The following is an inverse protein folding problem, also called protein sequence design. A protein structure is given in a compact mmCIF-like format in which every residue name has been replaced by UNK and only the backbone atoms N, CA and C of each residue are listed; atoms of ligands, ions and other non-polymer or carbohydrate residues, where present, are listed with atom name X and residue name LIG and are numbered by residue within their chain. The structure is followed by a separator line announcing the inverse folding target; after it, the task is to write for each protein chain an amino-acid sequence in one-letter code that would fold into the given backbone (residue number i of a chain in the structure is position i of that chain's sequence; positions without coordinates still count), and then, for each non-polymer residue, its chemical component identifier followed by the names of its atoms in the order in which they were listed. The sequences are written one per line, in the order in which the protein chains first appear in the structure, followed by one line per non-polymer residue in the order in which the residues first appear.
data_IF_248977347145
#
_entry.id   IF_248977347145
#
_cell.length_a   1.000
_cell.length_b   1.000
_cell.length_c   1.000
_cell.angle_alpha   90.00
_cell.angle_beta   90.00
_cell.angle_gamma   90.00
#
_symmetry.space_group_name_H-M   'P 1'
#
loop_
_entity.id
_entity.type
_entity.pdbx_description
1 polymer ?
#
# COMPACT_ATOMS: atom_id res chain seq x y z
N UNK A 1 -21.09 31.14 11.84
CA UNK A 1 -22.00 32.08 12.52
C UNK A 1 -22.83 32.68 11.59
N UNK A 2 -21.98 33.19 10.26
CA UNK A 2 -23.03 34.16 9.34
C UNK A 2 -23.98 32.83 8.48
N UNK A 3 -23.63 31.64 8.66
CA UNK A 3 -24.49 30.84 7.72
C UNK A 3 -25.79 30.30 8.70
N UNK A 4 -25.22 29.95 10.09
CA UNK A 4 -26.63 29.53 10.93
C UNK A 4 -26.99 30.84 11.36
N UNK A 5 -26.99 31.95 11.38
CA UNK A 5 -27.88 33.24 11.28
C UNK A 5 -28.64 33.42 9.73
N UNK A 6 -28.37 33.00 8.60
CA UNK A 6 -29.26 32.80 7.28
C UNK A 6 -30.19 31.79 7.25
N UNK A 7 -29.67 30.61 7.38
CA UNK A 7 -30.27 29.65 6.88
C UNK A 7 -30.94 28.88 8.23
N UNK A 8 -30.42 28.85 9.03
CA UNK A 8 -30.39 28.02 10.20
C UNK A 8 -29.94 26.84 10.77
N UNK A 9 -30.03 26.22 11.70
CA UNK A 9 -28.95 25.14 12.41
C UNK A 9 -29.12 23.94 11.13
N UNK A 10 -30.33 23.98 10.87
CA UNK A 10 -30.47 22.41 10.33
C UNK A 10 -30.16 22.27 8.68
N UNK A 11 -30.09 23.42 7.79
CA UNK A 11 -30.56 23.91 6.74
C UNK A 11 -28.44 24.20 6.75
N UNK A 12 -27.56 24.79 7.63
CA UNK A 12 -26.55 25.06 7.36
C UNK A 12 -25.49 23.52 7.92
N UNK A 13 -26.25 22.93 8.44
CA UNK A 13 -25.40 21.76 8.56
C UNK A 13 -25.46 21.08 7.40
N UNK A 14 -26.68 20.87 6.34
CA UNK A 14 -26.44 20.03 4.96
C UNK A 14 -25.10 19.82 4.16
N UNK A 15 -25.01 18.79 3.59
CA UNK A 15 -24.23 18.84 2.74
C UNK A 15 -24.51 19.29 1.59
N UNK A 16 -23.53 19.90 0.93
CA UNK A 16 -23.91 20.61 -0.37
C UNK A 16 -22.78 20.21 -1.22
N UNK A 17 -23.45 20.21 -2.73
CA UNK A 17 -22.29 20.17 -4.03
C UNK A 17 -21.07 21.22 -3.80
N UNK A 18 -19.96 20.47 -4.46
CA UNK A 18 -18.81 21.54 -4.85
C UNK A 18 -19.04 22.52 -6.20
N UNK A 19 -18.70 23.89 -5.52
CA UNK A 19 -18.94 25.17 -6.66
C UNK A 19 -17.74 24.91 -7.44
N UNK A 20 -17.58 24.84 -8.92
CA UNK A 20 -16.80 24.58 -9.37
C UNK A 20 -17.56 25.66 -10.70
N UNK A 21 -16.56 27.01 -10.77
CA UNK A 21 -17.26 28.48 -11.80
C UNK A 21 -15.61 28.63 -12.45
N UNK A 22 -15.48 28.18 -13.72
CA UNK A 22 -14.51 28.60 -14.78
C UNK A 22 -14.00 29.67 -14.92
N UNK A 23 -14.96 30.80 -15.16
CA UNK A 23 -15.10 32.41 -15.45
C UNK A 23 -14.71 33.17 -14.51
N UNK A 24 -15.05 32.61 -13.36
CA UNK A 24 -14.63 33.23 -11.80
C UNK A 24 -13.55 32.32 -11.36
N UNK A 25 -12.89 31.70 -11.93
CA UNK A 25 -11.54 30.80 -11.21
C UNK A 25 -11.81 29.97 -10.16
N UNK A 26 -13.27 29.64 -9.74
CA UNK A 26 -13.35 28.98 -8.18
C UNK A 26 -13.75 27.60 -8.76
N UNK A 27 -12.70 26.88 -7.85
CA UNK A 27 -12.65 25.81 -7.48
C UNK A 27 -12.70 24.89 -6.29
N UNK A 28 -13.37 25.06 -5.64
CA UNK A 28 -13.66 24.31 -4.51
C UNK A 28 -13.13 23.47 -3.86
N UNK A 29 -12.41 22.92 -2.87
CA UNK A 29 -11.91 21.20 -2.58
C UNK A 29 -13.38 20.80 -1.67
N UNK A 30 -13.53 19.84 -2.26
CA UNK A 30 -14.51 18.19 -1.24
C UNK A 30 -14.04 18.20 -0.08
N UNK A 31 -14.85 17.91 0.92
CA UNK A 31 -14.31 17.71 2.34
C UNK A 31 -15.26 16.34 2.27
N UNK A 32 -15.74 15.53 1.82
CA UNK A 32 -15.97 14.41 1.52
C UNK A 32 -16.30 13.74 -0.21
N UNK A 33 -16.04 12.65 -0.68
CA UNK A 33 -16.19 12.47 -1.92
C UNK A 33 -16.58 10.81 -1.54
N UNK A 34 -18.00 10.87 -2.35
CA UNK A 34 -18.62 9.15 -2.35
C UNK A 34 -18.13 8.71 -3.90
N UNK A 35 -17.24 7.58 -3.36
CA UNK A 35 -17.39 6.90 -4.88
C UNK A 35 -16.00 7.22 -5.38
N UNK A 36 -15.05 7.06 -6.94
CA UNK A 36 -13.74 7.48 -6.87
C UNK A 36 -13.70 8.55 -7.05
N UNK A 37 -12.56 9.15 -6.87
CA UNK A 37 -11.92 10.51 -6.62
C UNK A 37 -12.28 11.56 -7.79
N UNK A 38 -12.80 10.59 -9.17
CA UNK A 38 -12.27 11.02 -10.12
C UNK A 38 -14.38 11.38 -10.71
N UNK A 39 -14.82 10.54 -9.98
CA UNK A 39 -16.06 10.09 -10.79
C UNK A 39 -17.14 10.30 -9.99
N UNK A 40 -16.67 10.14 -8.59
CA UNK A 40 -17.50 10.22 -7.16
C UNK A 40 -18.55 11.55 -7.06
N UNK A 41 -19.28 11.53 -6.31
CA UNK A 41 -20.25 12.91 -5.78
C UNK A 41 -19.29 13.72 -4.50
N UNK A 42 -18.87 14.82 -5.20
CA UNK A 42 -18.30 15.28 -4.28
C UNK A 42 -19.03 16.38 -3.58
N UNK A 43 -19.15 16.38 -1.97
CA UNK A 43 -19.48 17.33 -1.39
C UNK A 43 -19.19 18.13 -0.51
N UNK A 44 -18.94 19.50 -0.13
CA UNK A 44 -19.18 20.34 0.67
C UNK A 44 -19.28 20.52 1.88
N UNK A 45 -19.08 20.99 3.30
CA UNK A 45 -19.95 20.68 4.45
C UNK A 45 -19.12 21.86 5.21
N UNK A 46 -19.81 23.17 4.88
CA UNK A 46 -19.67 24.47 5.66
C UNK A 46 -19.69 25.02 6.96
N UNK A 47 -20.79 24.04 7.58
CA UNK A 47 -20.86 24.21 9.27
C UNK A 47 -20.37 22.59 10.07
N UNK A 48 -20.82 21.57 9.69
CA UNK A 48 -20.41 20.57 9.76
C UNK A 48 -18.89 19.63 9.12
N UNK A 49 -17.92 19.65 9.84
CA UNK A 49 -17.21 18.37 8.85
C UNK A 49 -17.23 16.62 9.08
N UNK A 50 -17.09 16.66 7.70
CA UNK A 50 -17.71 14.83 7.80
C UNK A 50 -16.44 14.13 9.51
N UNK A 51 -15.96 14.92 9.50
CA UNK A 51 -14.76 14.10 10.88
C UNK A 51 -15.08 14.30 12.52
N UNK A 52 -16.17 15.19 12.63
CA UNK A 52 -16.94 15.24 13.95
C UNK A 52 -17.88 14.68 13.38
N UNK A 53 -18.43 14.48 12.67
CA UNK A 53 -19.46 13.65 12.64
C UNK A 53 -18.90 11.98 12.77
N UNK A 54 -17.62 11.75 12.11
CA UNK A 54 -17.75 10.67 12.35
C UNK A 54 -17.18 10.20 13.63
N UNK A 55 -16.40 11.07 14.32
CA UNK A 55 -15.81 10.68 15.80
C UNK A 55 -17.03 10.45 16.99
N UNK A 56 -18.11 11.38 16.25
CA UNK A 56 -19.03 11.93 17.32
C UNK A 56 -20.12 10.35 17.41
N UNK A 57 -20.27 9.85 15.85
CA UNK A 57 -21.47 8.32 15.71
C UNK A 57 -21.26 7.34 15.83
N UNK A 58 -19.29 7.47 14.97
CA UNK A 58 -18.42 6.33 14.05
C UNK A 58 -17.82 5.93 14.80
N UNK A 59 -17.14 6.50 16.05
CA UNK A 59 -16.01 5.90 17.10
C UNK A 59 -15.68 4.51 17.09
N UNK A 60 -16.90 3.69 16.97
CA UNK A 60 -16.47 2.15 16.96
C UNK A 60 -15.44 1.75 15.45
N UNK A 61 -15.99 2.31 14.23
CA UNK A 61 -15.56 2.07 13.01
C UNK A 61 -14.30 3.02 12.68
N UNK A 62 -14.39 4.32 13.68
CA UNK A 62 -12.95 4.80 13.00
C UNK A 62 -11.48 3.91 13.80
N UNK A 63 -12.14 3.55 15.23
CA UNK A 63 -11.28 2.48 15.92
C UNK A 63 -10.88 1.19 15.34
N UNK A 64 -11.92 0.74 14.48
CA UNK A 64 -11.87 -0.45 13.84
C UNK A 64 -10.63 0.04 12.28
N UNK A 65 -11.18 0.58 11.54
CA UNK A 65 -10.46 1.59 10.63
C UNK A 65 -8.68 1.51 11.33
N UNK A 66 -9.02 2.44 12.41
CA UNK A 66 -7.33 2.67 12.80
C UNK A 66 -6.53 0.93 13.65
N UNK A 67 -7.11 0.11 14.04
CA UNK A 67 -6.37 -1.04 14.75
C UNK A 67 -6.16 -2.04 12.66
N UNK A 68 -7.42 -1.73 12.04
CA UNK A 68 -6.38 -2.36 10.11
C UNK A 68 -5.18 -1.19 9.99
N UNK A 69 -5.26 -0.04 10.37
CA UNK A 69 -3.90 1.16 9.75
C UNK A 69 -2.75 0.79 10.56
N UNK A 70 -3.02 0.19 11.48
CA UNK A 70 -1.74 -0.16 12.55
C UNK A 70 -1.42 -1.63 11.97
N UNK A 71 -2.06 -2.74 11.52
CA UNK A 71 -1.92 -3.93 10.99
C UNK A 71 -0.88 -3.45 9.55
N UNK A 72 -1.54 -2.56 9.36
CA UNK A 72 -0.39 -2.62 7.91
C UNK A 72 0.73 -1.78 7.93
N UNK A 73 0.48 -1.03 8.88
CA UNK A 73 1.86 -0.40 9.30
C UNK A 73 2.83 -1.43 9.78
N UNK A 74 2.60 -2.22 10.43
CA UNK A 74 3.12 -3.31 11.21
C UNK A 74 3.76 -4.64 10.29
N UNK A 75 2.91 -4.71 9.46
CA UNK A 75 2.76 -5.57 8.05
C UNK A 75 4.00 -4.93 6.85
N UNK A 76 4.15 -3.91 7.01
CA UNK A 76 4.91 -2.59 6.36
C UNK A 76 6.51 -2.84 6.72
N UNK A 77 6.66 -2.59 8.04
CA UNK A 77 7.77 -2.89 8.80
C UNK A 77 8.27 -3.92 8.90
N UNK A 78 7.37 -4.98 8.78
CA UNK A 78 8.34 -6.79 8.77
C UNK A 78 8.36 -7.00 7.19
N UNK A 79 8.05 -6.08 5.76
CA UNK A 79 8.24 -6.34 4.58
C UNK A 79 10.03 -5.33 4.84
N UNK A 80 10.12 -4.42 5.16
CA UNK A 80 11.18 -3.73 5.56
C UNK A 80 12.40 -3.74 5.91
N UNK A 81 12.19 -4.69 7.49
CA UNK A 81 13.02 -5.59 8.00
C UNK A 81 13.80 -6.84 7.12
N UNK A 82 13.05 -7.49 6.51
CA UNK A 82 13.20 -8.63 5.52
C UNK A 82 13.78 -8.11 4.33
N UNK A 83 13.92 -6.92 4.01
CA UNK A 83 14.74 -6.49 2.57
C UNK A 83 16.37 -6.00 3.40
N UNK A 84 16.32 -5.45 4.60
CA UNK A 84 17.27 -5.12 4.82
C UNK A 84 18.17 -6.27 4.83
N UNK A 85 17.50 -7.13 6.06
CA UNK A 85 17.97 -8.58 5.76
C UNK A 85 18.96 -8.70 5.10
N UNK A 86 17.74 -9.20 4.05
CA UNK A 86 17.64 -10.07 2.81
C UNK A 86 18.05 -9.17 1.49
N UNK A 87 18.18 -8.03 1.33
CA UNK A 87 18.33 -7.29 0.37
C UNK A 87 19.88 -6.55 0.26
N UNK A 88 20.96 -6.88 0.71
CA UNK A 88 22.22 -6.18 0.77
C UNK A 88 23.17 -6.59 -0.52
N UNK A 89 23.14 -7.87 -0.85
CA UNK A 89 24.07 -8.28 -1.97
C UNK A 89 23.06 -8.92 -3.17
N UNK A 90 23.65 -8.43 -4.41
CA UNK A 90 23.09 -8.59 -5.74
C UNK A 90 22.98 -9.85 -5.91
N UNK A 91 23.69 -10.56 -5.31
CA UNK A 91 23.18 -11.96 -5.37
C UNK A 91 21.65 -12.41 -4.46
N UNK A 92 21.72 -11.67 -3.41
CA UNK A 92 20.39 -12.02 -2.77
C UNK A 92 18.83 -11.77 -3.35
N UNK A 93 17.90 -12.82 -2.56
CA UNK A 93 16.84 -13.23 -3.20
C UNK A 93 15.90 -11.67 -3.50
N UNK A 94 15.86 -10.93 -2.66
CA UNK A 94 15.29 -9.55 -2.24
C UNK A 94 16.09 -8.49 -2.70
N UNK A 95 17.03 -8.66 -2.98
CA UNK A 95 18.14 -7.57 -4.28
C UNK A 95 16.87 -6.78 -5.28
N UNK A 96 17.05 -6.05 -5.25
CA UNK A 96 16.37 -4.73 -6.14
C UNK A 96 14.83 -5.32 -6.38
N UNK A 97 14.15 -5.81 -5.68
CA UNK A 97 12.95 -6.32 -5.70
C UNK A 97 11.60 -5.32 -5.55
N UNK A 98 12.06 -3.68 -5.49
CA UNK A 98 11.00 -2.72 -5.64
C UNK A 98 12.01 -1.37 -5.88
N UNK A 99 11.63 -0.39 -6.76
CA UNK A 99 12.02 0.33 -7.04
C UNK A 99 11.90 1.58 -5.34
N UNK A 100 12.74 2.43 -5.65
CA UNK A 100 13.10 3.34 -4.58
C UNK A 100 12.43 4.37 -4.29
N UNK A 101 11.56 3.78 -2.90
CA UNK A 101 10.08 4.72 -2.20
C UNK A 101 9.08 4.23 -3.02
N UNK A 102 9.02 2.84 -3.79
CA UNK A 102 7.57 2.38 -3.97
C UNK A 102 7.83 0.82 -3.50
N UNK A 103 6.54 0.24 -3.72
CA UNK A 103 5.77 -1.12 -2.71
C UNK A 103 6.60 -2.00 -3.76
N UNK A 104 7.14 -3.48 -3.54
CA UNK A 104 7.14 -4.60 -4.63
C UNK A 104 5.75 -4.87 -5.24
N UNK A 105 6.00 -5.34 -6.74
CA UNK A 105 4.45 -5.91 -6.76
C UNK A 105 4.60 -7.31 -6.65
N UNK A 106 3.62 -7.90 -6.57
CA UNK A 106 3.15 -9.09 -6.15
C UNK A 106 3.69 -10.27 -7.32
N UNK A 107 3.59 -9.18 -8.53
CA UNK A 107 3.83 -10.18 -9.99
C UNK A 107 4.93 -10.73 -9.79
N UNK A 108 6.38 -9.39 -9.46
CA UNK A 108 7.83 -9.32 -9.41
C UNK A 108 8.04 -10.65 -8.91
N UNK A 109 7.79 -10.24 -7.80
CA UNK A 109 8.10 -11.24 -6.51
C UNK A 109 7.64 -12.83 -6.81
N UNK A 110 6.45 -13.23 -7.28
CA UNK A 110 6.46 -14.16 -7.79
C UNK A 110 7.19 -15.01 -8.69
N UNK A 111 7.35 -14.11 -9.53
CA UNK A 111 8.45 -15.01 -10.72
C UNK A 111 9.38 -15.05 -10.24
N UNK A 112 10.48 -14.14 -9.06
CA UNK A 112 11.42 -14.54 -8.42
C UNK A 112 11.49 -15.68 -7.86
N UNK A 113 10.24 -15.71 -6.94
CA UNK A 113 10.46 -16.92 -6.30
C UNK A 113 10.31 -18.15 -7.35
N UNK A 114 9.40 -18.08 -8.14
CA UNK A 114 9.28 -19.37 -9.05
C UNK A 114 10.94 -19.24 -9.73
N UNK A 115 11.83 -18.50 -9.59
CA UNK A 115 13.32 -18.70 -10.47
C UNK A 115 13.91 -19.63 -9.06
N UNK A 116 13.65 -18.82 -7.99
CA UNK A 116 14.77 -19.74 -6.77
C UNK A 116 14.50 -20.53 -6.21
N UNK A 117 12.91 -21.52 -6.58
CA UNK A 117 12.47 -22.71 -6.22
C UNK A 117 13.16 -23.62 -7.35
N UNK A 118 12.92 -22.52 -8.42
CA UNK A 118 13.89 -24.02 -9.98
C UNK A 118 15.06 -23.89 -9.72
N UNK A 119 15.85 -22.92 -9.29
CA UNK A 119 17.82 -23.27 -8.62
C UNK A 119 17.52 -23.96 -7.62
N UNK A 120 16.62 -24.27 -6.88
CA UNK A 120 16.60 -25.17 -5.32
C UNK A 120 16.39 -26.64 -6.04
N UNK A 121 15.52 -26.57 -6.41
CA UNK A 121 15.02 -27.99 -6.98
C UNK A 121 16.27 -28.62 -8.25
N UNK A 122 16.97 -27.32 -8.88
CA UNK A 122 18.10 -28.15 -9.35
C UNK A 122 19.42 -28.79 -9.04
N UNK A 123 19.04 -27.60 -7.91
CA UNK A 123 20.92 -28.44 -7.23
C UNK A 123 20.44 -29.52 -5.60
N UNK A 124 19.05 -29.40 -5.70
CA UNK A 124 18.88 -30.33 -4.58
C UNK A 124 18.26 -31.82 -5.11
N UNK A 125 17.37 -31.41 -6.10
CA UNK A 125 16.97 -32.68 -6.72
C UNK A 125 16.72 -32.68 -8.30
N UNK A 126 17.74 -32.83 -8.98
CA UNK A 126 18.33 -32.49 -10.30
C UNK A 126 17.29 -33.66 -11.08
N UNK A 127 16.77 -34.66 -10.67
CA UNK A 127 15.86 -35.70 -11.12
C UNK A 127 14.53 -35.31 -11.30
N UNK A 128 13.88 -34.30 -10.67
CA UNK A 128 12.33 -33.63 -10.50
C UNK A 128 12.56 -32.28 -11.58
N UNK A 129 13.90 -31.54 -11.31
CA UNK A 129 14.20 -30.62 -12.31
C UNK A 129 14.43 -31.18 -13.91
N UNK A 130 14.99 -32.22 -14.12
CA UNK A 130 14.68 -32.64 -15.30
C UNK A 130 13.41 -33.31 -15.92
N UNK A 131 12.60 -33.78 -15.22
CA UNK A 131 11.41 -33.99 -15.44
C UNK A 131 10.52 -32.89 -16.13
N UNK A 132 10.66 -31.51 -15.16
CA UNK A 132 9.39 -31.01 -15.15
C UNK A 132 9.94 -29.82 -16.25
N UNK A 133 11.13 -29.86 -16.62
CA UNK A 133 11.68 -29.20 -17.83
C UNK A 133 11.94 -29.50 -18.93
N UNK A 134 11.81 -31.13 -19.24
CA UNK A 134 11.21 -32.08 -20.00
C UNK A 134 9.77 -31.92 -20.79
N UNK A 135 8.91 -31.74 -19.74
CA UNK A 135 7.48 -31.76 -19.65
C UNK A 135 6.86 -30.41 -20.44
N UNK A 136 7.65 -29.20 -20.22
CA UNK A 136 7.75 -27.72 -20.44
C UNK A 136 7.98 -27.61 -21.59
N UNK A 137 9.32 -28.10 -22.13
CA UNK A 137 9.65 -28.12 -23.26
C UNK A 137 8.79 -29.11 -24.39
N UNK A 138 8.50 -30.13 -23.98
CA UNK A 138 7.39 -30.99 -24.81
C UNK A 138 6.14 -30.54 -25.47
N UNK A 139 5.81 -30.07 -24.42
CA UNK A 139 4.34 -28.65 -24.52
C UNK A 139 4.64 -27.64 -25.25
N UNK A 140 5.81 -26.52 -24.91
CA UNK A 140 6.22 -25.58 -25.91
C UNK A 140 6.28 -26.02 -27.36
N UNK A 141 7.17 -27.55 -27.51
CA UNK A 141 7.33 -27.83 -29.12
C UNK A 141 6.02 -27.95 -29.43
N UNK A 142 5.08 -28.95 -28.70
CA UNK A 142 4.00 -28.81 -29.58
C UNK A 142 3.21 -28.24 -29.83
N UNK A 143 2.97 -26.83 -28.85
CA UNK A 143 1.98 -25.52 -29.04
C UNK A 143 3.02 -24.67 -30.09
N UNK A 144 3.95 -24.72 -30.08
CA UNK A 144 4.39 -24.19 -31.23
C UNK A 144 4.77 -24.84 -32.47
N UNK A 145 4.47 -25.99 -32.57
CA UNK A 145 4.43 -26.43 -34.13
C UNK A 145 3.12 -26.29 -34.63
N UNK A 146 1.96 -26.70 -33.41
CA UNK A 146 0.50 -25.95 -34.11
C UNK A 146 0.39 -25.23 -34.51
N UNK A 147 0.94 -23.68 -33.59
CA UNK A 147 0.97 -22.58 -34.20
C UNK A 147 1.57 -22.07 -35.52
N UNK A 148 2.75 -22.60 -35.72
CA UNK A 148 3.69 -22.44 -36.79
C UNK A 148 2.60 -23.61 -37.86
N UNK A 149 2.17 -24.15 -38.04
CA UNK A 149 1.45 -25.04 -39.18
C UNK A 149 0.34 -24.43 -39.89
N UNK A 150 -0.48 -23.37 -38.88
CA UNK A 150 -1.50 -22.41 -39.76
C UNK A 150 -0.80 -21.50 -40.86
N UNK A 151 0.91 -21.22 -40.19
CA UNK A 151 1.08 -19.96 -41.20
C UNK A 151 2.25 -20.43 -41.98
N UNK A 152 2.62 -21.43 -42.65
CA UNK A 152 3.27 -22.36 -43.65
C UNK A 152 2.50 -21.75 -44.80
N UNK A 153 3.53 -21.20 -45.86
CA UNK A 153 3.31 -20.15 -47.05
C UNK A 153 2.25 -21.38 -47.74
N UNK A 154 2.65 -22.69 -47.83
CA UNK A 154 2.28 -24.41 -48.60
C UNK A 154 0.86 -24.51 -47.80
N UNK A 155 0.83 -24.28 -46.52
CA UNK A 155 -0.76 -24.67 -46.08
C UNK A 155 -2.10 -23.37 -45.34
N UNK A 156 -0.78 -22.24 -45.62
CA UNK A 156 -1.88 -20.88 -46.22
C UNK A 156 -3.01 -20.95 -46.65
N UNK A 157 -3.57 -21.71 -48.02
CA UNK A 157 -4.18 -21.57 -48.61
C UNK A 157 -5.32 -22.55 -47.58
N UNK A 158 -5.36 -23.45 -47.37
CA UNK A 158 -6.00 -24.58 -46.92
C UNK A 158 -6.43 -23.98 -45.57
N UNK A 159 -5.85 -23.31 -44.54
CA UNK A 159 -6.08 -22.30 -43.31
C UNK A 159 -6.46 -21.04 -42.97
N UNK A 160 -6.41 -20.40 -44.30
CA UNK A 160 -7.09 -19.30 -43.81
C UNK A 160 -8.69 -19.03 -43.92
N UNK A 161 -9.59 -19.99 -45.03
CA UNK A 161 -10.70 -20.00 -44.97
C UNK A 161 -11.14 -20.80 -43.52
N UNK A 162 -10.52 -20.97 -42.56
CA UNK A 162 -11.01 -22.03 -41.42
C UNK A 162 -10.63 -21.13 -40.00
N UNK A 163 -10.23 -19.88 -40.10
CA UNK A 163 -10.08 -19.10 -39.59
C UNK A 163 -11.29 -18.97 -38.43
N UNK A 164 -11.66 -18.37 -37.56
CA UNK A 164 -12.64 -17.87 -36.84
C UNK A 164 -12.70 -16.23 -36.87
N UNK A 165 -13.80 -16.07 -36.15
CA UNK A 165 -14.13 -14.46 -35.61
C UNK A 165 -12.38 -13.96 -34.62
N UNK A 166 -11.78 -14.79 -33.98
CA UNK A 166 -10.50 -14.15 -33.33
C UNK A 166 -9.61 -14.38 -34.49
N UNK A 167 -9.47 -15.05 -35.35
CA UNK A 167 -8.01 -15.08 -36.27
C UNK A 167 -7.73 -16.68 -36.47
N UNK A 168 -7.96 -17.70 -35.09
CA UNK A 168 -7.33 -18.85 -34.51
C UNK A 168 -8.06 -20.39 -35.88
N UNK A 169 -7.27 -20.63 -36.19
CA UNK A 169 -8.21 -22.49 -36.70
C UNK A 169 -8.66 -23.32 -35.35
N UNK A 170 -9.71 -23.52 -35.13
CA UNK A 170 -10.02 -24.77 -34.37
C UNK A 170 -9.98 -25.81 -35.10
N UNK A 171 -9.85 -27.25 -34.16
CA UNK A 171 -10.27 -28.37 -34.63
C UNK A 171 -11.64 -28.26 -34.98
N UNK A 172 -12.27 -27.95 -34.54
CA UNK A 172 -13.86 -28.17 -34.97
C UNK A 172 -13.72 -27.49 -36.18
N UNK A 173 -13.43 -26.42 -36.93
CA UNK A 173 -13.65 -26.13 -38.06
C UNK A 173 -12.67 -27.14 -39.47
N UNK A 174 -11.80 -27.76 -38.50
CA UNK A 174 -10.83 -28.51 -39.62
C UNK A 174 -11.60 -30.10 -39.40
N UNK A 175 -11.73 -30.39 -38.47
CA UNK A 175 -12.57 -31.88 -38.35
C UNK A 175 -13.78 -31.85 -39.56
N UNK A 176 -14.57 -30.62 -39.66
CA UNK A 176 -15.87 -29.94 -40.33
C UNK A 176 -15.29 -30.16 -42.07
N UNK A 177 -13.80 -29.44 -42.13
CA UNK A 177 -13.68 -29.32 -43.38
C UNK A 177 -13.12 -31.12 -43.58
N UNK A 178 -12.33 -31.68 -43.24
CA UNK A 178 -11.61 -32.85 -43.16
C UNK A 178 -12.42 -34.02 -43.74
N UNK A 179 -14.00 -34.42 -43.11
CA UNK A 179 -15.16 -34.50 -43.21
C UNK A 179 -15.77 -34.72 -44.56
N UNK A 180 -15.56 -33.27 -45.57
CA UNK A 180 -15.65 -32.91 -46.46
C UNK A 180 -14.64 -33.14 -47.63
N UNK A 181 -13.99 -33.81 -47.66
CA UNK A 181 -13.10 -34.33 -48.51
C UNK A 181 -13.03 -35.74 -48.43
N UNK A 182 -13.29 -36.00 -50.12
CA UNK A 182 -13.25 -37.27 -50.24
C UNK A 182 -11.60 -37.92 -50.60
N UNK A 183 -11.03 -37.55 -51.13
CA UNK A 183 -9.76 -37.68 -51.99
C UNK A 183 -8.62 -37.93 -50.42
N UNK A 184 -8.43 -39.23 -50.15
CA UNK A 184 -7.26 -39.11 -49.32
C UNK A 184 -5.56 -38.55 -49.66
N UNK A 185 -5.21 -39.00 -50.52
CA UNK A 185 -3.76 -37.97 -50.81
C UNK A 185 -3.94 -36.64 -51.61
N UNK A 186 -4.81 -35.85 -51.23
CA UNK A 186 -5.08 -34.25 -51.23
C UNK A 186 -4.61 -33.69 -50.16
N UNK A 187 -3.35 -32.94 -50.90
CA UNK A 187 -2.66 -31.97 -50.45
C UNK A 187 -3.23 -31.03 -48.65
N UNK A 188 -4.42 -30.57 -49.51
CA UNK A 188 -5.34 -30.52 -48.05
C UNK A 188 -5.90 -30.90 -46.75
N UNK A 189 -6.30 -32.50 -47.26
CA UNK A 189 -6.25 -33.59 -46.33
C UNK A 189 -5.34 -33.64 -45.53
N UNK A 190 -3.81 -34.09 -45.95
CA UNK A 190 -2.74 -34.52 -45.95
C UNK A 190 -2.69 -33.02 -44.51
N UNK A 191 -2.74 -31.88 -45.34
CA UNK A 191 -2.36 -30.84 -44.13
C UNK A 191 -3.56 -30.62 -42.41
N UNK A 192 -4.45 -30.76 -43.16
CA UNK A 192 -5.65 -30.60 -42.00
C UNK A 192 -5.10 -31.95 -41.15
N UNK A 193 -4.64 -33.24 -41.66
CA UNK A 193 -4.46 -34.30 -40.95
C UNK A 193 -3.45 -34.16 -39.88
N UNK A 194 -2.42 -33.41 -40.81
CA UNK A 194 -0.68 -32.80 -39.53
C UNK A 194 -1.47 -31.87 -38.69
N UNK A 195 -2.36 -30.63 -38.99
CA UNK A 195 -2.80 -30.33 -37.74
C UNK A 195 -3.69 -30.70 -36.49
N UNK A 196 -4.74 -31.94 -36.94
CA UNK A 196 -5.44 -32.80 -35.74
C UNK A 196 -4.03 -33.36 -35.06
N UNK A 197 -3.37 -34.06 -35.53
CA UNK A 197 -2.25 -35.03 -34.54
C UNK A 197 -1.23 -33.90 -33.94
N UNK A 198 -0.80 -32.56 -34.78
CA UNK A 198 -0.30 -31.48 -33.82
C UNK A 198 -1.28 -30.94 -32.73
N UNK A 199 -2.62 -30.75 -32.91
CA UNK A 199 -3.15 -30.33 -31.78
C UNK A 199 -3.66 -31.80 -30.98
N UNK A 200 -3.56 -33.08 -31.30
CA UNK A 200 -3.58 -33.88 -30.43
C UNK A 200 -2.31 -34.22 -29.48
N UNK A 201 -1.24 -34.05 -29.98
CA UNK A 201 0.19 -34.00 -29.26
C UNK A 201 -0.10 -32.88 -28.31
N UNK A 202 -0.65 -31.83 -28.07
CA UNK A 202 -0.41 -31.05 -27.33
C UNK A 202 -1.93 -31.21 -26.31
N UNK A 203 -2.82 -32.00 -26.73
CA UNK A 203 -3.89 -32.44 -25.80
C UNK A 203 -3.59 -33.42 -24.81
N UNK A 204 -2.30 -34.04 -25.38
CA UNK A 204 -1.53 -35.37 -24.91
C UNK A 204 -0.46 -34.22 -23.98
N UNK A 205 0.15 -33.71 -24.04
CA UNK A 205 1.65 -33.13 -23.76
C UNK A 205 0.66 -32.34 -22.36
N UNK A 206 -0.32 -31.37 -22.43
CA UNK A 206 -1.03 -31.00 -21.08
C UNK A 206 -1.06 -31.79 -20.00
N UNK A 207 -1.94 -33.07 -20.09
CA UNK A 207 -1.97 -33.37 -18.94
C UNK A 207 -0.45 -33.81 -17.77
N UNK A 208 0.47 -34.18 -18.87
CA UNK A 208 2.10 -34.64 -18.37
C UNK A 208 2.49 -33.29 -17.86
N UNK A 209 2.61 -32.36 -18.50
CA UNK A 209 3.17 -31.16 -17.79
C UNK A 209 2.47 -30.53 -16.68
N UNK A 210 0.92 -30.89 -16.46
CA UNK A 210 0.22 -30.44 -15.27
C UNK A 210 0.75 -31.56 -14.22
N UNK A 211 0.91 -32.90 -14.38
CA UNK A 211 1.58 -33.98 -13.40
C UNK A 211 3.11 -33.35 -13.30
N UNK A 212 3.83 -33.29 -14.04
CA UNK A 212 5.27 -33.18 -13.65
C UNK A 212 5.37 -31.43 -12.79
N UNK A 213 4.30 -30.41 -13.13
CA UNK A 213 4.42 -29.62 -12.43
C UNK A 213 3.80 -29.93 -11.01
N UNK A 214 2.56 -30.65 -10.40
CA UNK A 214 2.45 -30.97 -9.49
C UNK A 214 3.79 -31.72 -8.62
N UNK A 215 4.40 -32.56 -9.34
CA UNK A 215 5.48 -33.37 -8.65
C UNK A 215 6.57 -32.15 -8.39
N UNK A 216 6.44 -31.60 -8.93
CA UNK A 216 7.83 -30.37 -8.73
C UNK A 216 6.84 -29.57 -7.76
N UNK A 217 5.87 -29.34 -7.39
CA UNK A 217 5.50 -28.50 -6.46
C UNK A 217 5.81 -29.49 -4.74
N UNK A 218 5.51 -31.07 -5.35
CA UNK A 218 5.33 -31.28 -4.06
C UNK A 218 7.26 -31.66 -3.71
N UNK A 219 7.89 -31.80 -4.83
CA UNK A 219 9.36 -31.93 -4.17
C UNK A 219 9.76 -30.24 -3.84
N UNK A 220 9.34 -28.92 -4.13
CA UNK A 220 9.58 -28.21 -3.20
C UNK A 220 9.55 -28.11 -1.97
N UNK A 221 7.79 -28.45 -1.78
CA UNK A 221 7.12 -28.92 -0.02
C UNK A 221 8.48 -29.36 0.63
N UNK A 222 9.15 -30.97 0.11
CA UNK A 222 9.74 -31.52 0.72
C UNK A 222 10.91 -31.31 0.93
N UNK A 223 11.36 -30.54 0.29
CA UNK A 223 12.73 -29.89 0.14
C UNK A 223 12.72 -29.23 1.23
N UNK A 224 12.51 -28.38 1.13
CA UNK A 224 11.97 -27.53 2.24
C UNK A 224 11.94 -27.52 3.24
N UNK A 225 11.43 -29.14 4.29
CA UNK A 225 11.07 -29.53 5.23
C UNK A 225 12.20 -30.30 5.63
N UNK A 226 12.99 -30.84 4.51
CA UNK A 226 14.24 -31.80 4.87
C UNK A 226 15.59 -31.05 5.11
N UNK A 227 15.31 -29.86 3.88
CA UNK A 227 17.09 -29.02 4.05
C UNK A 227 16.62 -27.68 4.70
N UNK A 228 16.07 -26.97 5.81
CA UNK A 228 15.69 -25.88 6.32
C UNK A 228 17.21 -25.17 6.44
N UNK A 229 17.98 -25.78 7.07
CA UNK A 229 19.57 -25.09 7.16
C UNK A 229 19.90 -25.05 5.86
N UNK A 230 19.77 -25.25 4.62
CA UNK A 230 20.69 -24.66 3.44
C UNK A 230 20.31 -23.51 2.82
N UNK A 231 20.80 -22.63 2.17
CA UNK A 231 20.87 -21.33 1.55
C UNK A 231 19.73 -21.47 0.76
N UNK A 232 19.97 -22.27 0.14
CA UNK A 232 18.66 -22.46 -1.23
C UNK A 232 17.60 -22.30 -0.71
N UNK A 233 17.12 -22.99 -0.01
CA UNK A 233 16.23 -23.19 0.91
C UNK A 233 15.46 -21.97 1.62
N UNK A 234 16.69 -21.11 2.48
CA UNK A 234 15.77 -20.21 3.04
C UNK A 234 15.84 -18.94 1.92
N UNK A 235 16.30 -18.99 0.95
CA UNK A 235 16.28 -17.83 0.06
C UNK A 235 14.72 -18.07 -0.10
N UNK A 236 14.89 -19.24 -1.13
CA UNK A 236 13.06 -19.58 -1.01
C UNK A 236 11.70 -18.99 0.37
N UNK A 237 12.18 -19.69 1.28
CA UNK A 237 11.59 -19.05 2.52
C UNK A 237 11.67 -17.86 3.04
N UNK A 238 12.40 -16.76 2.36
CA UNK A 238 12.48 -15.74 1.94
C UNK A 238 11.51 -14.80 1.39
N UNK A 239 11.76 -15.14 0.44
CA UNK A 239 10.87 -15.04 -0.55
C UNK A 239 9.47 -15.83 -0.80
N UNK A 240 9.40 -16.30 -0.27
CA UNK A 240 7.77 -17.13 0.37
C UNK A 240 7.22 -16.25 1.38
N UNK A 241 7.87 -15.75 2.32
CA UNK A 241 7.36 -15.24 3.72
C UNK A 241 6.53 -13.60 3.17
N UNK A 242 8.11 -13.04 2.48
CA UNK A 242 7.87 -11.65 1.49
C UNK A 242 6.41 -11.18 1.24
N UNK A 243 6.50 -12.66 0.27
CA UNK A 243 5.41 -12.85 -1.13
C UNK A 243 3.47 -12.75 -0.32
N UNK A 244 3.67 -13.18 0.79
CA UNK A 244 2.67 -13.73 2.00
C UNK A 244 2.28 -12.14 3.12
N UNK A 245 3.15 -12.03 3.16
CA UNK A 245 3.43 -10.71 4.48
C UNK A 245 2.81 -9.43 2.57
N UNK A 246 3.62 -9.54 1.78
CA UNK A 246 3.21 -8.69 0.72
C UNK A 246 1.24 -8.88 0.02
N UNK A 247 0.80 -10.06 0.07
CA UNK A 247 -0.22 -9.75 -0.09
C UNK A 247 -1.49 -9.90 1.02
N UNK A 248 -1.36 -10.39 2.14
CA UNK A 248 -1.77 -9.39 3.40
C UNK A 248 -1.69 -8.49 3.40
N UNK A 249 -0.87 -7.48 3.02
CA UNK A 249 -0.40 -6.18 3.24
C UNK A 249 -1.67 -5.23 1.65
N UNK A 250 -1.33 -5.91 0.93
CA UNK A 250 -2.72 -5.15 -0.38
C UNK A 250 -4.12 -5.88 0.25
N UNK A 251 -3.87 -6.75 0.49
CA UNK A 251 -5.43 -7.23 1.60
C UNK A 251 -6.03 -6.17 2.19
N UNK A 252 -5.04 -5.86 3.52
CA UNK A 252 -5.64 -4.79 4.55
C UNK A 252 -5.55 -4.08 3.99
N UNK A 253 -4.90 -2.99 2.89
CA UNK A 253 -5.60 -1.77 2.25
C UNK A 253 -6.48 -1.67 1.59
N UNK A 254 -6.72 -2.83 0.87
CA UNK A 254 -7.95 -3.15 0.91
C UNK A 254 -9.44 -2.84 1.33
N UNK A 255 -9.20 -3.59 2.77
CA UNK A 255 -10.27 -3.27 3.49
C UNK A 255 -10.10 -2.21 4.41
N UNK A 256 -9.55 -1.90 4.51
CA UNK A 256 -9.21 -0.47 4.61
C UNK A 256 -9.95 0.66 4.18
N UNK A 257 -9.53 0.66 2.52
CA UNK A 257 -10.35 1.46 1.81
C UNK A 257 -11.96 1.24 1.77
N UNK A 258 -12.05 0.06 1.49
CA UNK A 258 -13.65 -0.62 1.81
C UNK A 258 -14.67 -0.09 2.96
N UNK A 259 -13.60 0.15 4.34
CA UNK A 259 -14.48 0.39 5.19
C UNK A 259 -14.24 1.90 5.40
N UNK A 260 -13.37 2.43 5.08
CA UNK A 260 -13.74 4.24 4.96
C UNK A 260 -14.49 4.56 4.04
N UNK A 261 -14.55 4.01 2.30
CA UNK A 261 -15.81 4.65 1.67
C UNK A 261 -17.13 3.61 2.52
N UNK A 262 -17.08 2.57 3.09
CA UNK A 262 -18.29 2.40 4.14
C UNK A 262 -18.41 3.65 5.03
N UNK A 263 -17.77 4.07 5.90
CA UNK A 263 -17.88 5.37 7.07
C UNK A 263 -18.24 6.18 6.36
N UNK A 264 -17.27 6.69 4.94
CA UNK A 264 -18.22 8.06 4.51
C UNK A 264 -19.72 7.84 4.07
N UNK A 265 -19.70 6.75 3.26
CA UNK A 265 -21.23 6.60 2.98
C UNK A 265 -22.21 6.80 4.37
N UNK A 266 -21.83 6.01 5.47
CA UNK A 266 -22.72 6.41 6.23
C UNK A 266 -22.61 7.69 7.36
N UNK A 267 -21.79 8.68 7.45
CA UNK A 267 -21.35 9.70 7.68
C UNK A 267 -22.13 10.56 6.64
N UNK A 268 -22.20 10.44 5.44
CA UNK A 268 -23.05 10.96 4.49
C UNK A 268 -24.83 11.13 4.86
N UNK A 269 -25.11 9.89 4.61
CA UNK A 269 -26.60 9.51 5.49
C UNK A 269 -26.68 10.20 7.03
N UNK A 270 -25.51 9.93 7.67
CA UNK A 270 -26.23 10.54 9.09
C UNK A 270 -26.49 12.22 9.39
N UNK A 271 -25.88 12.52 8.64
CA UNK A 271 -26.37 14.44 7.93
C UNK A 271 -27.70 14.70 7.93
N UNK A 272 -28.52 13.72 7.03
CA UNK A 272 -29.90 13.75 6.94
C UNK A 272 -30.57 13.76 8.00
N UNK A 273 -29.64 13.17 8.87
CA UNK A 273 -30.90 12.34 10.85
C UNK A 273 -30.41 13.24 11.92
N UNK A 274 -29.72 14.28 11.70
CA UNK A 274 -29.05 15.15 12.69
C UNK A 274 -30.09 15.87 13.19
N UNK A 275 -30.34 15.95 14.09
CA UNK A 275 -30.95 17.04 15.11
C UNK A 275 -31.02 18.04 15.19
N UNK A 276 -31.74 19.87 15.75
CA UNK A 276 -30.83 20.41 15.88
C UNK A 276 -30.14 20.34 17.10
N UNK A 277 -30.03 19.96 17.81
CA UNK A 277 -29.50 19.53 19.14
C UNK A 277 -28.15 19.13 19.12
N UNK A 278 -28.65 17.60 17.96
CA UNK A 278 -27.31 16.69 17.94
C UNK A 278 -26.25 18.22 17.13
N UNK A 279 -26.43 18.61 16.56
CA UNK A 279 -25.89 20.16 15.25
C UNK A 279 -25.24 20.94 16.16
N UNK A 280 -25.75 21.29 17.29
CA UNK A 280 -25.48 22.40 18.64
C UNK A 280 -24.87 22.01 19.26
N UNK A 281 -25.28 20.57 19.73
CA UNK A 281 -23.88 19.88 20.69
C UNK A 281 -22.34 19.31 19.79
N UNK A 282 -22.37 19.25 18.29
CA UNK A 282 -21.40 19.08 17.70
C UNK A 282 -20.40 20.42 17.63
N UNK A 283 -21.06 21.33 17.27
CA UNK A 283 -20.64 22.68 16.70
C UNK A 283 -20.14 23.94 17.63
N UNK A 284 -21.43 23.42 19.41
CA UNK A 284 -21.21 24.46 20.51
C UNK A 284 -19.40 23.62 21.21
N UNK A 285 -20.12 22.32 21.25
CA UNK A 285 -19.22 21.56 22.47
C UNK A 285 -18.10 20.95 21.49
N UNK A 286 -17.94 20.44 20.49
CA UNK A 286 -16.83 19.16 19.47
C UNK A 286 -15.88 20.48 18.98
N UNK A 287 -16.58 21.30 18.44
CA UNK A 287 -15.54 21.88 17.41
C UNK A 287 -15.30 23.38 18.36
N UNK A 288 -16.26 24.43 18.63
CA UNK A 288 -15.61 25.45 18.76
C UNK A 288 -14.93 25.60 20.43
N UNK A 289 -15.53 24.92 21.17
CA UNK A 289 -14.81 24.64 22.78
C UNK A 289 -13.30 23.93 22.65
N UNK A 290 -13.73 23.03 22.11
CA UNK A 290 -12.38 22.33 22.01
C UNK A 290 -11.26 23.00 21.10
N UNK A 291 -11.70 24.03 20.11
CA UNK A 291 -10.84 25.07 19.41
C UNK A 291 -10.29 25.63 20.59
N UNK A 292 -10.89 26.48 21.44
CA UNK A 292 -10.55 27.58 22.37
C UNK A 292 -9.61 26.81 23.56
N UNK A 293 -10.40 25.44 23.87
CA UNK A 293 -9.97 24.78 25.28
C UNK A 293 -8.24 24.65 24.52
N UNK A 294 -7.77 24.38 23.24
CA UNK A 294 -6.59 24.14 22.49
C UNK A 294 -5.70 24.90 22.34
N UNK A 295 -6.75 26.36 21.90
CA UNK A 295 -5.60 27.93 21.37
C UNK A 295 -5.61 28.65 23.08
N UNK A 296 -6.75 27.89 24.13
CA UNK A 296 -6.10 28.10 25.68
C UNK A 296 -4.98 27.85 26.00
N UNK A 297 -4.78 26.29 25.87
CA UNK A 297 -3.51 25.48 26.62
C UNK A 297 -2.03 25.87 25.68
N UNK A 298 -2.49 25.91 24.50
CA UNK A 298 -1.32 26.21 23.47
C UNK A 298 -0.82 27.39 23.72
N UNK A 299 -1.41 28.91 25.00
CA UNK A 299 -1.08 30.17 24.80
C UNK A 299 -0.75 29.80 26.48
N UNK A 300 -1.30 29.26 27.42
CA UNK A 300 -0.54 28.92 28.37
C UNK A 300 0.98 28.39 28.61
N UNK A 301 1.17 27.53 27.83
CA UNK A 301 2.26 26.73 27.47
C UNK A 301 3.72 27.85 27.10
N UNK A 302 3.55 28.48 26.31
CA UNK A 302 3.71 29.90 25.54
C UNK A 302 4.34 30.25 26.61
N UNK A 303 3.46 31.11 27.38
CA UNK A 303 3.60 32.02 28.69
C UNK A 303 4.72 31.42 29.10
N UNK A 304 4.52 30.57 29.44
CA UNK A 304 5.13 29.21 30.42
C UNK A 304 6.89 29.55 30.18
N UNK A 305 6.78 29.16 28.98
CA UNK A 305 8.08 29.31 28.37
C UNK A 305 8.57 30.49 28.37
N UNK A 306 8.14 31.49 27.99
CA UNK A 306 8.47 33.20 28.08
C UNK A 306 9.11 33.21 29.14
N UNK A 307 8.27 33.23 30.50
CA UNK A 307 8.35 33.22 31.78
C UNK A 307 9.70 32.69 32.07
N UNK A 308 9.87 31.44 31.73
CA UNK A 308 11.53 30.58 31.92
C UNK A 308 12.23 31.04 31.30
N UNK A 309 12.04 31.47 30.04
CA UNK A 309 13.06 31.89 29.62
C UNK A 309 13.82 33.52 30.11
N UNK A 310 12.71 34.10 30.42
CA UNK A 310 13.04 35.48 30.95
C UNK A 310 14.07 35.35 32.46
N UNK A 311 13.05 34.55 33.27
CA UNK A 311 13.54 34.01 34.73
C UNK A 311 15.24 33.58 34.36
N UNK A 312 15.56 32.69 33.64
CA UNK A 312 16.95 32.54 33.03
C UNK A 312 17.94 33.67 32.60
N UNK A 313 16.90 34.53 32.05
CA UNK A 313 17.78 35.89 31.52
C UNK A 313 18.27 36.34 32.47
N UNK A 314 17.19 36.65 33.40
CA UNK A 314 17.04 37.44 35.02
C UNK A 314 18.51 36.63 35.52
N UNK A 315 18.61 35.47 36.04
CA UNK A 315 19.52 34.49 36.28
C UNK A 315 20.88 35.02 35.57
N UNK A 316 21.35 35.19 34.34
CA UNK A 316 22.24 35.03 33.85
C UNK A 316 22.97 36.01 34.06
N UNK A 317 21.63 37.41 33.89
CA UNK A 317 22.17 38.80 34.28
C UNK A 317 22.54 39.30 35.53
N UNK A 318 21.90 38.89 36.78
CA UNK A 318 22.21 39.03 37.77
C UNK A 318 23.40 38.15 38.38
N UNK A 319 23.78 37.01 37.96
CA UNK A 319 24.56 36.17 38.04
C UNK A 319 26.40 37.27 38.22
N UNK A 320 26.40 37.71 37.48
CA UNK A 320 27.39 38.46 36.82
C UNK A 320 27.87 39.76 38.01
N UNK A 321 26.95 40.70 37.73
CA UNK A 321 26.73 41.99 38.92
C UNK A 321 27.38 42.04 40.56
N UNK A 322 26.14 40.61 40.56
CA UNK A 322 25.77 40.18 42.24
C UNK A 322 27.31 40.25 43.23
N UNK A 323 28.36 39.13 42.38
CA UNK A 323 29.87 39.06 42.93
C UNK A 323 30.29 40.57 42.88
N UNK A 324 30.33 40.98 41.95
CA UNK A 324 31.59 42.47 42.09
C UNK A 324 30.43 43.50 43.02
N UNK A 325 29.40 43.52 43.11
CA UNK A 325 28.97 44.40 43.85
C UNK A 325 29.50 44.02 45.76
N UNK A 326 29.21 42.49 45.70
CA UNK A 326 29.59 42.19 46.83
C UNK A 326 30.93 42.28 47.46
N UNK A 327 31.82 41.75 46.65
CA UNK A 327 33.49 42.76 46.89
C UNK A 327 33.47 43.97 46.75
N UNK A 328 32.42 44.86 46.33
CA UNK A 328 33.02 46.20 46.47
C UNK A 328 32.21 46.59 47.84
N UNK A 329 31.16 46.34 48.30
CA UNK A 329 30.43 46.09 49.25
C UNK A 329 32.02 45.84 50.75
N UNK A 330 32.14 44.53 50.78
CA UNK A 330 33.43 43.92 51.56
C UNK A 330 34.78 44.94 51.60
N UNK A 331 34.71 45.44 50.81
CA UNK A 331 35.94 46.57 50.58
C UNK A 331 35.74 47.59 50.91
N UNK A 332 34.49 48.26 50.96
CA UNK A 332 34.16 49.52 51.64
C UNK A 332 33.92 49.29 53.05
N UNK A 333 33.61 48.36 53.09
CA UNK A 333 33.48 47.77 54.87
C UNK A 333 34.19 47.64 55.39
N UNK A 334 35.62 47.50 54.85
CA UNK A 334 36.90 47.25 55.39
C UNK A 334 37.48 47.96 55.41
N UNK A 335 37.17 49.59 54.45
CA UNK A 335 37.78 50.77 54.67
C UNK A 335 37.40 51.53 55.92
N UNK A 336 35.98 51.41 55.96
CA UNK A 336 35.64 52.04 57.13
C UNK A 336 35.59 51.66 58.78
N UNK A 337 35.98 50.55 57.79
CA UNK A 337 36.67 49.73 59.62
C UNK A 337 37.45 50.15 59.69
N UNK A 338 38.74 50.52 58.95
CA UNK A 338 39.95 51.25 59.27
C UNK A 338 39.98 52.32 59.76
N UNK A 339 39.01 53.03 59.16
CA UNK A 339 38.93 54.67 59.41
C UNK A 339 37.91 54.64 61.16
N UNK A 340 37.37 53.70 61.48
CA UNK A 340 36.86 53.91 62.83
C UNK A 340 37.67 53.43 63.64
N UNK A 341 38.68 52.54 63.43
CA UNK A 341 39.79 52.07 64.16
C UNK A 341 40.68 53.03 64.35
N UNK A 342 41.03 53.94 63.57
CA UNK A 342 42.10 55.37 63.36
C UNK A 342 41.05 56.35 64.59
N UNK A 343 39.50 56.29 64.04
CA UNK A 343 39.24 57.60 65.40
C UNK A 343 39.05 56.87 66.69
N UNK A 344 39.46 55.80 66.81
CA UNK A 344 39.80 55.07 68.53
C UNK A 344 38.07 54.71 68.86
N UNK A 345 37.24 54.04 67.60
CA UNK A 345 35.95 53.36 68.12
C UNK A 345 36.73 51.72 68.03
N UNK A 346 36.30 50.73 68.69
CA UNK A 346 36.47 49.51 68.22
C UNK A 346 34.86 48.86 68.21
N UNK A 347 34.61 47.92 67.47
CA UNK A 347 33.44 47.44 66.95
C UNK A 347 34.11 45.67 66.83
#
# INVERSE_FOLDING_TARGET
VYLIAADGWTEAAQPRGVIEDKQRKIKETPDLIIGSKQKGAKYKMDLLQPNLVATHFFASQLQAIESKQQKAEALQQKLEELEEQHGGDEEAPLSEIREEGKKAKIADVEERLKEYETIMVKVLKPEAYTKVQEARRAFAEATERLDSLAEKPEYLPFFAPLRGKRGNVTKTNVNKRLNQLKDPDSPERIALQTFIDASSNVERAKPRLQQAETEFAQAVASLINQYSESTEVQEVQVLRTYHQLLKRLNETEKEIKDAQASLDRAVLHQYARLSEDDIKALVIEDKWRAALEKALHARTDSIAALLAARLHELHERYARPLPGLEQEVARLTETVHQHLKTMGLSW
#
